data_IF_222705442709
#
_entry.id   IF_222705442709
#
_cell.length_a   1.000
_cell.length_b   1.000
_cell.length_c   1.000
_cell.angle_alpha   90.00
_cell.angle_beta   90.00
_cell.angle_gamma   90.00
#
_symmetry.space_group_name_H-M   'P 1'
#
loop_
_entity.id
_entity.type
_entity.pdbx_description
1 polymer ?
#
# COMPACT_ATOMS: atom_id res chain seq x y z
N UNK A 1 -33.59 -69.11 13.28
CA UNK A 1 -33.48 -68.47 12.10
C UNK A 1 -34.38 -68.47 11.55
N UNK A 2 -34.99 -67.79 10.81
CA UNK A 2 -36.33 -67.75 9.96
C UNK A 2 -36.06 -68.16 8.63
N UNK A 3 -36.33 -69.55 7.84
CA UNK A 3 -35.50 -69.27 6.47
C UNK A 3 -36.52 -68.29 5.28
N UNK A 4 -37.44 -67.90 5.58
CA UNK A 4 -37.85 -66.83 4.84
C UNK A 4 -37.74 -65.28 4.69
N UNK A 5 -36.71 -65.22 6.22
CA UNK A 5 -35.93 -64.19 5.81
C UNK A 5 -34.77 -64.41 5.42
N UNK A 6 -34.26 -65.29 5.61
CA UNK A 6 -32.69 -65.69 4.65
C UNK A 6 -32.81 -65.45 3.07
N UNK A 7 -34.29 -66.23 2.60
CA UNK A 7 -34.22 -66.17 1.37
C UNK A 7 -34.93 -64.59 0.81
N UNK A 8 -35.44 -63.82 1.41
CA UNK A 8 -35.90 -62.69 1.20
C UNK A 8 -34.59 -61.55 1.46
N UNK A 9 -33.43 -62.15 2.14
CA UNK A 9 -32.22 -61.57 2.04
C UNK A 9 -31.46 -61.65 1.46
N UNK A 10 -31.39 -63.29 0.64
CA UNK A 10 -30.38 -63.57 -0.30
C UNK A 10 -31.28 -62.85 -2.35
N UNK A 11 -32.32 -62.85 -2.20
CA UNK A 11 -33.24 -62.30 -3.21
C UNK A 11 -32.66 -60.84 -3.03
N UNK A 12 -32.83 -60.31 -2.23
CA UNK A 12 -32.35 -58.66 -1.93
C UNK A 12 -30.93 -57.96 -2.28
N UNK A 13 -29.73 -58.76 -1.74
CA UNK A 13 -28.15 -59.27 -1.99
C UNK A 13 -28.06 -58.98 -4.03
N UNK A 14 -28.51 -60.32 -4.26
CA UNK A 14 -28.38 -60.61 -5.47
C UNK A 14 -29.44 -59.70 -6.63
N UNK A 15 -30.62 -58.87 -5.95
CA UNK A 15 -31.22 -57.89 -6.92
C UNK A 15 -29.89 -56.47 -7.17
N UNK A 16 -29.57 -56.26 -5.87
CA UNK A 16 -28.84 -54.85 -6.00
C UNK A 16 -27.20 -55.51 -6.14
N UNK A 17 -27.29 -56.42 -6.59
CA UNK A 17 -25.87 -57.09 -6.74
C UNK A 17 -24.76 -55.94 -7.57
N UNK A 18 -25.48 -54.97 -8.74
CA UNK A 18 -24.18 -54.38 -9.35
C UNK A 18 -24.63 -53.31 -8.63
N UNK A 19 -25.10 -52.64 -7.58
CA UNK A 19 -25.27 -51.44 -6.36
C UNK A 19 -24.34 -51.67 -5.30
N UNK A 20 -24.08 -52.98 -4.74
CA UNK A 20 -22.79 -53.45 -3.97
C UNK A 20 -21.67 -53.63 -4.40
N UNK A 21 -21.53 -53.82 -6.17
CA UNK A 21 -20.27 -54.23 -6.77
C UNK A 21 -20.01 -52.46 -6.91
N UNK A 22 -20.81 -51.42 -7.05
CA UNK A 22 -20.18 -50.11 -7.09
C UNK A 22 -19.85 -49.18 -5.85
N UNK A 23 -20.42 -49.84 -4.57
CA UNK A 23 -19.99 -49.44 -3.75
C UNK A 23 -18.81 -49.70 -3.57
N UNK A 24 -18.49 -51.26 -3.39
CA UNK A 24 -16.86 -51.63 -3.27
C UNK A 24 -16.19 -50.78 -3.90
N UNK A 25 -16.23 -50.51 -5.31
CA UNK A 25 -15.71 -49.91 -6.04
C UNK A 25 -14.97 -48.42 -5.67
N UNK A 26 -16.40 -47.30 -4.98
CA UNK A 26 -16.50 -46.19 -4.36
C UNK A 26 -15.58 -46.37 -3.04
N UNK A 27 -15.59 -47.80 -2.73
CA UNK A 27 -15.02 -47.72 -1.19
C UNK A 27 -13.78 -47.77 -1.18
N UNK A 28 -13.03 -48.84 -2.54
CA UNK A 28 -11.47 -48.53 -2.75
C UNK A 28 -11.19 -47.26 -3.21
N UNK A 29 -12.15 -46.23 -4.55
CA UNK A 29 -11.51 -44.75 -4.28
C UNK A 29 -11.48 -43.62 -2.88
N UNK A 30 -12.44 -44.24 -2.29
CA UNK A 30 -12.63 -43.93 -0.69
C UNK A 30 -10.96 -43.76 0.31
N UNK A 31 -10.67 -44.94 -0.16
CA UNK A 31 -9.74 -45.69 0.77
C UNK A 31 -8.37 -45.21 -0.05
N UNK A 32 -8.25 -44.75 -0.97
CA UNK A 32 -6.96 -44.67 -1.41
C UNK A 32 -6.56 -43.20 -1.65
N UNK A 33 -8.32 -42.50 -1.89
CA UNK A 33 -8.37 -41.15 -0.89
C UNK A 33 -7.41 -41.10 -0.03
N UNK A 34 -7.93 -40.97 0.81
CA UNK A 34 -7.67 -41.23 2.05
C UNK A 34 -5.99 -41.14 2.85
N UNK A 35 -5.94 -42.43 2.05
CA UNK A 35 -4.14 -42.73 2.11
C UNK A 35 -3.60 -42.07 1.21
N UNK A 36 -3.19 -41.86 0.26
CA UNK A 36 -2.58 -41.32 -0.88
C UNK A 36 -2.58 -39.73 -1.06
N UNK A 37 -3.95 -39.68 -1.18
CA UNK A 37 -3.95 -38.16 -1.71
C UNK A 37 -4.70 -37.36 -1.22
N UNK A 38 -4.84 -37.36 0.42
CA UNK A 38 -5.80 -36.55 0.93
C UNK A 38 -4.67 -35.59 1.67
N UNK A 39 -3.82 -35.30 1.40
CA UNK A 39 -2.12 -34.35 2.00
C UNK A 39 -2.50 -33.74 0.73
N UNK A 40 -2.85 -34.29 -1.04
CA UNK A 40 -2.87 -33.19 -1.92
C UNK A 40 -4.45 -32.14 -2.21
N UNK A 41 -5.29 -32.64 -1.33
CA UNK A 41 -6.59 -32.30 -0.96
C UNK A 41 -6.26 -31.23 -0.26
N UNK A 42 -5.56 -31.41 1.02
CA UNK A 42 -5.60 -30.32 2.24
C UNK A 42 -4.62 -29.14 1.65
N UNK A 43 -3.54 -29.33 0.68
CA UNK A 43 -2.98 -28.00 -0.01
C UNK A 43 -3.75 -27.66 -1.06
N UNK A 44 -4.94 -28.08 -1.52
CA UNK A 44 -5.68 -27.22 -2.35
C UNK A 44 -6.32 -26.45 -1.58
N UNK A 45 -7.03 -26.92 -0.66
CA UNK A 45 -7.54 -25.98 0.12
C UNK A 45 -7.15 -24.64 0.88
N UNK A 46 -5.47 -25.14 1.87
CA UNK A 46 -4.69 -24.46 2.07
C UNK A 46 -4.19 -23.12 0.62
N UNK A 47 -3.84 -23.36 -0.33
CA UNK A 47 -3.42 -22.47 -1.72
C UNK A 47 -4.49 -21.53 -1.75
N UNK A 48 -6.14 -22.36 -1.92
CA UNK A 48 -6.99 -21.36 -2.35
C UNK A 48 -7.52 -20.04 -1.28
N UNK A 49 -7.14 -20.73 -0.09
CA UNK A 49 -7.58 -20.17 1.30
C UNK A 49 -6.54 -19.06 1.48
N UNK A 50 -5.22 -19.84 1.20
CA UNK A 50 -4.20 -18.63 1.84
C UNK A 50 -3.91 -17.71 0.76
N UNK A 51 -2.31 -17.20 0.26
CA UNK A 51 -1.90 -16.86 -0.36
C UNK A 51 -2.63 -16.39 -2.31
N UNK A 52 -3.40 -17.43 -2.57
CA UNK A 52 -3.57 -17.31 -4.43
C UNK A 52 -5.11 -16.46 -3.55
N UNK A 53 -5.83 -16.14 -2.48
CA UNK A 53 -7.00 -15.70 -2.08
C UNK A 53 -6.73 -13.87 -1.83
N UNK A 54 -5.83 -13.71 -1.11
CA UNK A 54 -4.97 -12.30 -0.35
C UNK A 54 -4.62 -11.86 -1.84
N UNK A 55 -3.86 -11.96 -3.12
CA UNK A 55 -3.85 -12.07 -4.07
C UNK A 55 -4.34 -11.85 -5.17
N UNK A 56 -5.70 -12.41 -5.26
CA UNK A 56 -6.83 -12.97 -5.84
C UNK A 56 -6.99 -11.70 -7.14
N UNK A 57 -6.84 -10.30 -6.87
CA UNK A 57 -7.36 -9.57 -7.71
C UNK A 57 -6.30 -9.34 -8.95
N UNK A 58 -4.78 -9.84 -8.36
CA UNK A 58 -3.51 -8.96 -8.92
C UNK A 58 -3.68 -11.28 -10.00
N UNK A 59 -3.64 -11.89 -9.27
CA UNK A 59 -3.98 -13.22 -10.24
C UNK A 59 -4.41 -13.10 -11.34
N UNK A 60 -6.16 -12.50 -10.94
CA UNK A 60 -7.07 -12.13 -12.40
C UNK A 60 -6.34 -11.76 -13.70
N UNK A 61 -5.28 -10.74 -13.44
CA UNK A 61 -5.06 -9.53 -14.38
C UNK A 61 -4.05 -10.74 -15.67
N UNK A 62 -3.61 -11.94 -14.44
CA UNK A 62 -2.61 -12.74 -15.47
C UNK A 62 -3.40 -14.45 -15.94
N UNK A 63 -3.36 -14.06 -17.39
CA UNK A 63 -3.69 -15.42 -18.26
C UNK A 63 -3.67 -16.55 -17.55
N UNK A 64 -2.66 -16.85 -17.47
CA UNK A 64 -2.36 -17.90 -17.25
C UNK A 64 -2.34 -18.55 -15.64
N UNK A 65 -2.07 -17.42 -14.59
CA UNK A 65 -2.86 -17.68 -13.58
C UNK A 65 -5.02 -17.64 -13.29
N UNK A 66 -5.26 -17.30 -14.15
CA UNK A 66 -6.73 -17.14 -13.95
C UNK A 66 -7.09 -18.27 -14.85
N UNK A 67 -6.55 -19.59 -15.70
CA UNK A 67 -6.78 -20.49 -15.80
C UNK A 67 -6.30 -21.42 -14.78
N UNK A 68 -5.21 -21.46 -14.15
CA UNK A 68 -4.90 -22.56 -13.60
C UNK A 68 -5.75 -22.44 -12.25
N UNK A 69 -5.95 -21.01 -11.93
CA UNK A 69 -6.77 -21.06 -10.53
C UNK A 69 -8.41 -21.81 -10.83
N UNK A 70 -8.68 -21.02 -12.00
CA UNK A 70 -10.47 -22.07 -12.52
C UNK A 70 -10.48 -23.18 -12.63
N UNK A 71 -9.27 -24.04 -12.90
CA UNK A 71 -9.27 -25.07 -12.79
C UNK A 71 -9.07 -25.92 -11.33
N UNK A 72 -8.38 -25.45 -10.69
CA UNK A 72 -8.15 -26.03 -9.43
C UNK A 72 -9.61 -25.88 -8.85
N UNK A 73 -10.22 -24.28 -8.86
CA UNK A 73 -11.32 -24.28 -8.60
C UNK A 73 -12.43 -25.04 -8.99
N UNK A 74 -12.63 -25.58 -9.84
CA UNK A 74 -13.39 -26.63 -10.80
C UNK A 74 -13.22 -27.66 -9.91
N UNK A 75 -12.14 -28.49 -9.80
CA UNK A 75 -11.41 -29.35 -8.75
C UNK A 75 -11.83 -29.39 -7.31
N UNK A 76 -12.03 -28.62 -6.90
CA UNK A 76 -12.50 -27.81 -5.54
C UNK A 76 -14.10 -28.29 -5.05
N UNK A 77 -14.94 -28.17 -6.56
CA UNK A 77 -16.50 -28.15 -6.51
C UNK A 77 -16.56 -29.30 -7.04
N UNK A 78 -16.13 -30.07 -7.17
CA UNK A 78 -16.49 -31.61 -7.88
C UNK A 78 -16.79 -32.64 -6.50
N UNK A 79 -18.00 -33.46 -6.75
CA UNK A 79 -18.24 -34.35 -5.83
C UNK A 79 -17.32 -35.45 -5.40
N UNK A 80 -17.23 -35.58 -6.63
CA UNK A 80 -15.36 -36.96 -7.02
C UNK A 80 -14.41 -36.60 -7.61
N UNK A 81 -13.35 -35.72 -7.03
CA UNK A 81 -12.64 -35.16 -7.47
C UNK A 81 -11.39 -36.21 -7.70
N UNK A 82 -11.14 -37.55 -7.60
CA UNK A 82 -10.63 -38.07 -7.16
C UNK A 82 -9.46 -38.31 -8.30
N UNK A 83 -10.01 -38.76 -9.50
CA UNK A 83 -9.17 -38.84 -11.14
C UNK A 83 -8.89 -37.74 -11.35
N UNK A 84 -9.01 -36.46 -10.37
CA UNK A 84 -8.31 -34.79 -11.01
C UNK A 84 -6.81 -34.75 -9.64
N UNK A 85 -6.97 -35.75 -8.82
CA UNK A 85 -5.91 -35.12 -7.63
C UNK A 85 -4.88 -35.07 -8.35
N UNK A 86 -4.42 -35.74 -9.07
CA UNK A 86 -3.14 -35.63 -9.98
C UNK A 86 -2.45 -34.18 -10.66
N UNK A 87 -3.43 -33.63 -10.99
CA UNK A 87 -3.33 -32.43 -11.54
C UNK A 87 -3.00 -30.90 -10.54
N UNK A 88 -3.55 -31.18 -9.21
CA UNK A 88 -3.70 -30.07 -8.09
C UNK A 88 -1.91 -29.84 -8.00
N UNK A 89 -1.05 -30.76 -7.74
CA UNK A 89 0.29 -30.16 -7.66
C UNK A 89 0.77 -29.23 -8.88
N UNK A 90 0.70 -29.71 -9.79
CA UNK A 90 1.50 -29.08 -10.71
C UNK A 90 0.88 -27.45 -10.95
N UNK A 91 -0.40 -27.45 -10.93
CA UNK A 91 -1.43 -26.08 -11.11
C UNK A 91 -1.19 -24.99 -10.24
N UNK A 92 -1.22 -25.85 -8.40
CA UNK A 92 -0.66 -25.23 -7.49
C UNK A 92 0.33 -24.32 -7.99
N UNK A 93 1.65 -25.08 -8.25
CA UNK A 93 3.51 -24.41 -8.52
C UNK A 93 3.03 -23.31 -9.51
N UNK A 94 2.27 -23.67 -10.55
CA UNK A 94 2.09 -22.62 -11.81
C UNK A 94 1.75 -21.19 -11.07
N UNK A 95 -0.16 -21.53 -10.56
CA UNK A 95 -0.21 -20.05 -9.58
C UNK A 95 0.58 -19.71 -8.87
N UNK A 96 1.37 -20.74 -7.72
CA UNK A 96 2.59 -19.86 -6.63
C UNK A 96 3.36 -19.26 -7.66
N UNK A 97 4.07 -19.94 -8.70
CA UNK A 97 5.09 -19.14 -9.66
C UNK A 97 4.73 -17.86 -9.72
N UNK A 98 3.30 -17.15 -10.41
CA UNK A 98 3.26 -16.30 -11.34
C UNK A 98 2.76 -15.34 -9.93
N UNK A 99 2.27 -15.92 -9.03
CA UNK A 99 1.81 -15.05 -7.58
C UNK A 99 3.22 -14.78 -7.35
N UNK A 100 4.68 -15.33 -6.62
CA UNK A 100 5.91 -15.24 -6.42
C UNK A 100 6.21 -14.03 -7.48
N UNK A 101 6.18 -13.83 -8.60
CA UNK A 101 6.56 -13.13 -9.58
C UNK A 101 6.12 -11.29 -9.17
N UNK A 102 4.35 -11.51 -8.94
CA UNK A 102 3.66 -10.86 -8.98
C UNK A 102 3.71 -9.57 -7.93
N UNK A 103 4.62 -10.45 -6.54
CA UNK A 103 4.41 -10.20 -5.00
C UNK A 103 5.90 -9.60 -5.19
N UNK A 104 6.58 -9.68 -5.52
CA UNK A 104 8.50 -9.07 -6.07
C UNK A 104 8.45 -8.04 -7.34
N UNK A 105 7.72 -8.18 -7.95
CA UNK A 105 7.50 -6.69 -9.03
C UNK A 105 6.95 -5.77 -8.35
N UNK A 106 6.03 -5.83 -6.93
CA UNK A 106 4.76 -5.16 -6.37
C UNK A 106 5.80 -4.61 -5.38
N UNK A 107 6.32 -5.50 -4.91
CA UNK A 107 7.37 -4.85 -3.54
C UNK A 107 8.65 -3.96 -4.03
N UNK A 108 8.97 -4.55 -5.41
CA UNK A 108 10.66 -3.69 -5.93
C UNK A 108 9.80 -2.36 -6.22
N UNK A 109 8.83 -2.44 -6.63
CA UNK A 109 7.67 -1.09 -7.20
C UNK A 109 7.87 -0.04 -5.95
N UNK A 110 7.16 -0.57 -4.67
CA UNK A 110 6.80 0.50 -3.85
C UNK A 110 8.01 0.27 -3.11
N UNK A 111 8.93 -0.57 -2.77
CA UNK A 111 10.03 -0.27 -2.00
C UNK A 111 11.11 0.90 -2.62
N UNK A 112 10.86 1.16 -4.44
CA UNK A 112 11.36 2.38 -4.26
C UNK A 112 10.68 3.32 -4.45
N UNK A 113 9.89 3.46 -4.48
CA UNK A 113 8.49 4.57 -4.30
C UNK A 113 8.55 5.18 -2.83
N UNK A 114 8.63 4.37 -1.89
CA UNK A 114 8.82 4.25 -0.31
C UNK A 114 10.18 4.82 0.15
N UNK A 115 11.50 4.71 -0.56
CA UNK A 115 12.50 4.74 -0.35
C UNK A 115 12.36 6.06 -1.09
N UNK A 116 12.33 6.69 -2.16
CA UNK A 116 12.06 7.63 -2.74
C UNK A 116 11.77 9.12 -1.71
N UNK A 117 10.82 8.34 -1.30
CA UNK A 117 9.75 9.37 -0.56
C UNK A 117 10.33 9.83 1.06
N UNK A 118 11.31 8.56 1.68
CA UNK A 118 11.85 8.82 2.95
C UNK A 118 12.81 9.90 2.54
N UNK A 119 13.95 9.66 1.46
CA UNK A 119 14.89 10.24 1.23
C UNK A 119 14.52 11.66 0.71
N UNK A 120 13.47 11.98 0.34
CA UNK A 120 12.76 13.54 0.02
C UNK A 120 12.46 13.84 1.38
N UNK A 121 11.54 13.03 2.34
CA UNK A 121 11.26 13.72 3.63
C UNK A 121 12.88 14.41 4.44
N UNK A 122 13.39 13.16 4.49
CA UNK A 122 15.13 13.32 4.76
C UNK A 122 15.81 14.58 4.91
N UNK A 123 16.04 14.94 3.08
CA UNK A 123 16.38 16.23 2.62
C UNK A 123 15.95 17.46 2.83
N UNK A 124 14.75 17.39 2.86
CA UNK A 124 13.93 18.34 3.55
C UNK A 124 13.63 18.97 5.19
N UNK A 125 14.04 17.55 6.19
CA UNK A 125 14.24 17.56 7.58
C UNK A 125 15.86 18.24 7.32
N UNK A 126 16.81 18.17 6.78
CA UNK A 126 18.48 18.67 6.27
C UNK A 126 18.23 20.29 6.59
N UNK A 127 17.81 20.81 5.26
CA UNK A 127 17.48 22.00 4.71
C UNK A 127 16.41 22.85 6.11
N UNK A 128 16.03 22.18 6.66
CA UNK A 128 14.59 22.90 7.97
C UNK A 128 15.92 22.97 8.94
N UNK A 129 17.27 22.30 9.03
CA UNK A 129 18.11 22.44 10.16
C UNK A 129 16.81 21.61 11.28
N UNK A 130 16.01 20.40 10.79
CA UNK A 130 15.60 19.94 12.06
C UNK A 130 16.40 19.14 13.22
N UNK A 131 15.56 19.25 14.25
CA UNK A 131 16.29 18.73 15.87
C UNK A 131 16.05 17.18 15.21
N UNK A 132 16.91 16.02 16.04
CA UNK A 132 16.88 14.44 15.97
C UNK A 132 15.70 14.24 16.51
N UNK A 133 15.10 14.97 17.06
CA UNK A 133 13.65 14.94 17.75
C UNK A 133 12.20 14.40 16.37
N UNK A 134 12.29 15.90 15.75
CA UNK A 134 11.75 16.09 14.78
C UNK A 134 12.30 15.39 13.74
N UNK A 135 13.16 14.54 13.57
CA UNK A 135 13.55 13.81 12.18
C UNK A 135 13.43 12.26 12.90
N UNK A 136 13.43 11.73 13.89
CA UNK A 136 12.85 10.65 14.56
C UNK A 136 11.47 10.69 14.53
N UNK A 137 10.31 11.71 14.25
CA UNK A 137 9.14 11.21 14.59
C UNK A 137 8.45 11.28 13.25
N UNK A 138 9.19 11.90 12.48
CA UNK A 138 9.05 11.99 10.78
C UNK A 138 9.42 10.33 10.09
N UNK A 139 11.09 10.10 9.98
CA UNK A 139 11.21 9.04 9.40
C UNK A 139 11.24 7.92 9.84
N UNK A 140 10.98 7.58 11.63
CA UNK A 140 10.97 6.29 12.17
C UNK A 140 9.14 5.73 11.32
N UNK A 141 8.32 6.68 11.17
CA UNK A 141 7.20 5.78 10.50
C UNK A 141 7.11 5.28 9.33
N UNK A 142 7.89 5.46 8.72
CA UNK A 142 8.06 5.83 6.99
C UNK A 142 9.12 4.74 6.76
N UNK A 143 10.11 4.63 8.22
CA UNK A 143 10.81 3.26 7.69
C UNK A 143 10.57 1.86 8.51
N UNK A 144 9.68 2.00 9.29
CA UNK A 144 8.21 0.82 9.83
C UNK A 144 7.45 0.61 8.57
N UNK A 145 6.75 1.45 7.95
CA UNK A 145 6.23 1.42 6.60
C UNK A 145 6.69 0.09 5.48
N UNK A 146 8.45 1.47 5.14
CA UNK A 146 8.79 0.45 4.36
C UNK A 146 9.40 -1.32 4.84
N UNK A 147 9.69 -1.39 6.10
CA UNK A 147 9.71 -3.03 6.52
C UNK A 147 8.81 -3.73 6.66
N UNK A 148 7.74 -3.24 6.33
CA UNK A 148 6.31 -3.98 6.92
C UNK A 148 6.31 -4.55 4.89
N UNK A 149 6.56 -3.28 4.33
CA UNK A 149 6.43 -3.75 2.86
C UNK A 149 7.49 -4.94 2.29
N UNK A 150 8.73 -4.56 2.79
CA UNK A 150 9.99 -5.74 2.48
C UNK A 150 9.09 -7.28 2.92
N UNK A 151 8.50 -7.55 4.19
CA UNK A 151 8.26 -8.68 4.31
C UNK A 151 6.81 -9.49 3.99
N UNK A 152 5.94 -8.38 3.93
CA UNK A 152 4.66 -8.84 2.84
C UNK A 152 4.76 -9.49 2.18
N UNK A 153 4.09 -10.49 2.06
CA UNK A 153 3.78 -11.72 0.84
C UNK A 153 1.85 -11.73 -0.07
N UNK A 154 1.34 -10.20 0.52
CA UNK A 154 0.09 -9.94 0.04
C UNK A 154 0.70 -8.50 -0.33
N UNK A 155 -0.14 -8.48 -1.66
CA UNK A 155 -0.01 -7.35 -2.92
C UNK A 155 -0.85 -6.48 -2.38
N UNK A 156 -1.99 -6.47 -1.75
CA UNK A 156 -2.98 -5.45 -1.28
C UNK A 156 -2.11 -4.76 -0.24
N UNK A 157 -1.34 -5.03 1.08
CA UNK A 157 -0.44 -5.02 2.27
C UNK A 157 0.74 -4.22 1.52
N UNK A 158 1.66 -4.28 0.52
CA UNK A 158 2.09 -3.93 0.07
C UNK A 158 1.72 -2.60 -0.30
N UNK A 159 0.84 -2.65 -1.32
CA UNK A 159 -0.10 -1.04 -2.08
C UNK A 159 -0.42 -0.30 -0.84
N UNK A 160 -1.02 -0.83 0.27
CA UNK A 160 -1.18 0.04 1.76
C UNK A 160 -0.33 0.51 2.60
N UNK A 161 0.87 0.05 2.00
CA UNK A 161 2.36 0.57 2.82
C UNK A 161 2.65 1.44 2.39
N UNK A 162 2.64 1.70 0.68
CA UNK A 162 2.93 2.77 -0.37
C UNK A 162 2.11 4.15 0.07
N UNK A 163 0.78 3.63 -0.10
CA UNK A 163 -0.09 4.66 0.23
C UNK A 163 -0.23 5.28 1.64
N UNK A 164 0.19 4.28 2.50
CA UNK A 164 0.45 4.73 4.25
C UNK A 164 1.82 5.49 3.94
N UNK A 165 2.80 5.37 2.94
CA UNK A 165 3.92 6.26 3.03
C UNK A 165 3.64 7.69 2.64
N UNK A 166 2.97 7.96 1.60
CA UNK A 166 1.94 8.87 1.07
C UNK A 166 1.41 9.49 2.18
N UNK A 167 0.93 9.01 2.83
CA UNK A 167 0.52 9.64 4.06
C UNK A 167 1.11 10.41 4.87
N UNK A 168 2.05 9.72 5.26
CA UNK A 168 3.34 10.27 6.39
C UNK A 168 4.21 11.19 6.01
N UNK A 169 4.33 11.18 4.38
CA UNK A 169 5.06 12.58 3.69
C UNK A 169 4.10 13.70 4.05
N UNK A 170 2.63 13.60 3.68
CA UNK A 170 2.09 14.62 3.55
C UNK A 170 2.19 15.18 5.51
N UNK A 171 1.81 15.21 6.24
CA UNK A 171 2.11 14.96 7.70
C UNK A 171 3.79 15.19 7.90
N UNK A 172 4.47 14.49 7.44
CA UNK A 172 5.66 15.09 7.29
C UNK A 172 6.09 16.66 7.36
N UNK A 173 5.54 16.81 5.82
CA UNK A 173 5.59 18.18 5.65
C UNK A 173 4.89 19.35 6.34
N UNK A 174 3.87 18.88 7.03
CA UNK A 174 2.94 19.66 7.93
C UNK A 174 3.74 20.03 9.05
N UNK A 175 4.16 19.11 9.65
CA UNK A 175 5.27 18.97 10.29
C UNK A 175 6.66 19.90 10.79
N UNK A 176 7.51 19.30 9.40
CA UNK A 176 8.33 20.57 8.79
C UNK A 176 7.71 21.71 8.64
N UNK A 177 6.49 21.76 8.17
CA UNK A 177 6.38 23.18 8.09
C UNK A 177 5.93 24.17 9.06
N UNK A 178 5.63 23.64 10.34
CA UNK A 178 5.59 23.93 12.02
C UNK A 178 6.47 24.18 12.15
N UNK A 179 7.41 23.83 11.98
CA UNK A 179 9.34 23.84 12.76
C UNK A 179 9.64 25.21 12.04
N UNK A 180 9.62 25.15 11.15
CA UNK A 180 10.27 26.53 10.05
C UNK A 180 9.20 27.71 10.73
N UNK A 181 7.95 28.01 10.87
CA UNK A 181 7.29 28.59 11.35
C UNK A 181 7.47 29.25 12.83
N UNK A 182 8.23 28.14 13.65
CA UNK A 182 8.59 28.43 14.96
C UNK A 182 10.03 28.77 14.96
N UNK A 183 10.75 28.42 13.87
CA UNK A 183 12.14 29.36 13.46
C UNK A 183 11.86 30.54 12.89
N UNK A 184 11.44 31.07 12.23
CA UNK A 184 10.82 32.27 11.62
C UNK A 184 10.47 33.12 12.91
N UNK A 185 9.28 32.72 13.52
CA UNK A 185 9.17 33.42 14.72
C UNK A 185 9.96 33.78 15.99
N UNK A 186 11.11 32.97 16.21
CA UNK A 186 12.37 32.81 16.87
C UNK A 186 13.03 33.99 16.39
N UNK A 187 13.22 33.86 15.34
CA UNK A 187 14.12 34.80 14.69
C UNK A 187 13.50 36.15 14.45
N UNK A 188 12.88 36.44 14.38
CA UNK A 188 11.86 37.60 14.35
C UNK A 188 12.20 38.24 15.84
N UNK A 189 11.78 37.61 16.64
CA UNK A 189 11.81 38.15 18.52
C UNK A 189 13.38 38.24 18.95
N UNK A 190 14.46 37.72 17.82
CA UNK A 190 15.90 38.06 18.39
C UNK A 190 16.21 39.12 17.79
N UNK A 191 15.74 39.39 16.58
CA UNK A 191 16.02 40.52 16.02
C UNK A 191 15.36 41.79 16.24
N UNK A 192 13.93 41.63 16.72
CA UNK A 192 13.18 42.77 17.33
C UNK A 192 14.32 43.26 19.28
N UNK A 193 14.29 41.81 19.64
CA UNK A 193 15.18 42.36 20.84
C UNK A 193 16.88 43.00 20.75
N UNK A 194 17.49 42.08 19.60
CA UNK A 194 18.64 43.23 19.16
C UNK A 194 18.41 44.54 18.72
N UNK A 195 17.92 45.03 18.35
CA UNK A 195 17.40 46.24 18.33
C UNK A 195 16.89 47.00 18.87
N UNK A 196 16.22 46.71 19.99
CA UNK A 196 16.02 47.42 21.27
C UNK A 196 16.73 47.67 22.03
N UNK A 197 17.62 46.60 22.64
CA UNK A 197 19.02 46.35 22.75
C UNK A 197 20.00 47.52 21.95
N UNK A 198 20.10 47.12 21.14
CA UNK A 198 20.58 48.75 20.23
C UNK A 198 20.58 50.37 20.45
N UNK A 199 19.12 50.05 20.21
CA UNK A 199 18.16 51.51 20.81
C UNK A 199 18.20 51.70 22.00
N UNK A 200 18.66 51.11 23.49
CA UNK A 200 18.82 50.95 24.43
C UNK A 200 20.55 51.76 25.05
N UNK A 201 21.59 50.81 24.12
CA UNK A 201 23.17 51.63 24.17
C UNK A 201 22.74 52.49 23.41
N UNK A 202 22.90 52.86 22.32
CA UNK A 202 22.61 54.44 21.54
C UNK A 202 21.99 55.65 22.38
N UNK A 203 21.15 55.43 24.10
CA UNK A 203 21.11 56.00 24.36
C UNK A 203 22.13 56.71 25.60
N UNK A 204 22.99 56.18 25.70
CA UNK A 204 24.15 55.93 26.24
C UNK A 204 25.59 56.08 25.49
N UNK A 205 26.36 57.12 25.46
CA UNK A 205 27.46 57.57 24.76
C UNK A 205 28.20 56.45 24.54
N UNK A 206 28.34 55.24 24.13
CA UNK A 206 29.45 54.11 24.36
C UNK A 206 29.53 53.52 22.86
N UNK A 207 30.64 53.44 22.39
CA UNK A 207 30.95 53.22 20.41
C UNK A 207 31.04 51.54 21.20
N UNK A 208 30.41 50.42 21.11
CA UNK A 208 30.50 49.10 20.73
C UNK A 208 29.67 48.61 19.68
N UNK A 209 31.04 47.90 19.11
CA UNK A 209 30.79 47.54 18.24
C UNK A 209 30.31 46.81 17.73
N UNK A 210 28.78 46.76 17.48
CA UNK A 210 27.01 45.85 17.10
C UNK A 210 28.16 44.81 16.11
N UNK A 211 28.47 44.11 16.66
CA UNK A 211 28.38 42.47 15.65
C UNK A 211 26.48 42.70 14.57
N UNK A 212 26.90 43.07 13.49
CA UNK A 212 25.41 42.55 12.49
C UNK A 212 25.23 40.89 13.29
N UNK A 213 23.93 40.99 13.53
CA UNK A 213 23.75 39.40 13.67
C UNK A 213 23.84 38.94 12.44
N UNK A 214 24.13 37.33 12.27
CA UNK A 214 24.23 36.52 11.04
C UNK A 214 23.36 36.19 10.93
N UNK A 215 21.57 36.66 9.91
CA UNK A 215 21.02 35.70 9.77
C UNK A 215 21.09 34.61 8.87
N UNK A 216 20.64 33.76 9.70
CA UNK A 216 21.04 32.10 9.10
C UNK A 216 19.74 32.35 8.40
N UNK A 217 20.08 31.14 6.98
CA UNK A 217 19.32 31.40 5.77
C UNK A 217 17.57 31.06 5.95
N UNK A 218 16.65 31.62 6.32
CA UNK A 218 15.50 31.50 6.13
C UNK A 218 14.72 30.03 5.14
N UNK A 219 14.56 28.72 6.46
CA UNK A 219 14.22 27.64 4.95
C UNK A 219 13.16 27.62 4.62
N UNK A 220 12.61 27.10 3.24
CA UNK A 220 11.56 27.24 2.36
C UNK A 220 10.42 26.28 2.86
N UNK A 221 8.71 26.84 3.01
CA UNK A 221 8.17 26.23 3.35
C UNK A 221 7.47 25.06 2.55
N UNK A 222 6.78 24.49 2.32
CA UNK A 222 6.36 23.13 1.47
C UNK A 222 4.90 23.68 1.30
N UNK A 223 3.96 24.28 0.27
CA UNK A 223 3.16 24.08 0.11
C UNK A 223 2.45 23.36 -0.57
N UNK A 224 1.31 21.89 -0.15
CA UNK A 224 0.26 21.43 -0.56
C UNK A 224 -0.88 22.09 -1.71
N UNK A 225 -0.45 21.88 -2.69
CA UNK A 225 -1.34 22.02 -3.82
C UNK A 225 -2.04 21.35 -4.21
N UNK A 226 -3.50 21.27 -4.50
CA UNK A 226 -4.58 19.91 -4.79
C UNK A 226 -4.76 20.78 -6.07
N UNK A 227 -4.24 19.88 -7.35
CA UNK A 227 -4.43 20.66 -8.81
C UNK A 227 -5.97 20.86 -8.65
N UNK A 228 -6.51 19.48 -8.64
CA UNK A 228 -7.68 19.25 -9.08
C UNK A 228 -8.82 20.81 -8.31
N UNK A 229 -8.81 20.56 -6.94
CA UNK A 229 -9.42 21.37 -6.31
C UNK A 229 -9.10 22.89 -6.40
N UNK A 230 -8.40 23.93 -6.77
CA UNK A 230 -7.92 24.56 -6.97
C UNK A 230 -8.74 24.83 -8.78
N UNK A 231 -8.48 24.38 -9.28
CA UNK A 231 -9.22 24.09 -10.71
C UNK A 231 -10.70 24.10 -10.95
N UNK A 232 -11.13 23.48 -9.55
CA UNK A 232 -12.09 23.47 -9.84
C UNK A 232 -13.23 24.59 -8.48
N UNK A 233 -12.43 24.90 -7.88
CA UNK A 233 -12.81 26.38 -7.33
C UNK A 233 -12.85 28.20 -8.10
N UNK A 234 -12.11 27.34 -9.26
CA UNK A 234 -11.97 28.82 -10.64
C UNK A 234 -13.68 28.68 -11.16
N UNK A 235 -13.90 27.20 -11.24
CA UNK A 235 -14.98 26.65 -12.16
C UNK A 235 -16.15 26.36 -11.92
N UNK A 236 -16.19 26.19 -9.94
CA UNK A 236 -17.81 25.99 -9.62
C UNK A 236 -18.21 24.91 -9.72
N UNK A 237 -17.36 23.73 -10.70
CA UNK A 237 -17.99 22.37 -11.49
C UNK A 237 -16.39 21.18 -11.37
N UNK A 238 -17.31 20.01 -11.47
CA UNK A 238 -16.34 18.91 -11.62
C UNK A 238 -15.99 18.93 -12.90
N UNK A 239 -16.29 19.32 -13.85
CA UNK A 239 -16.51 18.96 -15.53
C UNK A 239 -16.18 20.50 -16.31
N UNK A 240 -15.15 20.65 -16.98
CA UNK A 240 -14.87 21.33 -17.89
C UNK A 240 -15.91 21.26 -19.26
N UNK A 241 -16.62 22.16 -19.73
CA UNK A 241 -16.99 22.05 -20.46
C UNK A 241 -16.87 22.86 -21.77
N UNK A 242 -16.36 24.17 -21.51
CA UNK A 242 -15.85 24.96 -22.43
C UNK A 242 -14.22 25.29 -22.63
N UNK A 243 -13.97 26.07 -23.10
CA UNK A 243 -12.60 26.23 -23.77
C UNK A 243 -12.13 27.38 -22.75
N UNK A 244 -13.35 28.27 -22.24
CA UNK A 244 -13.03 29.52 -21.40
C UNK A 244 -13.19 28.86 -19.42
N UNK A 245 -13.77 27.77 -19.38
CA UNK A 245 -13.65 26.90 -18.49
C UNK A 245 -12.30 26.64 -17.99
N UNK A 246 -11.47 26.10 -19.04
CA UNK A 246 -10.58 26.03 -19.21
C UNK A 246 -9.12 26.68 -18.68
N UNK A 247 -9.66 27.80 -19.95
CA UNK A 247 -8.70 28.89 -19.60
C UNK A 247 -8.49 29.50 -17.86
N UNK A 248 -9.34 29.71 -17.61
CA UNK A 248 -10.04 30.46 -16.08
C UNK A 248 -9.21 29.41 -14.89
N UNK A 249 -9.43 28.31 -15.44
CA UNK A 249 -8.96 27.21 -14.30
C UNK A 249 -7.79 27.32 -14.11
N UNK A 250 -6.54 27.02 -15.26
CA UNK A 250 -5.66 27.34 -15.36
C UNK A 250 -5.15 28.94 -14.99
N UNK A 251 -5.42 29.44 -15.70
CA UNK A 251 -4.87 31.03 -14.70
C UNK A 251 -5.39 31.35 -13.34
N UNK A 252 -5.91 30.57 -12.42
CA UNK A 252 -6.40 30.74 -11.14
C UNK A 252 -5.40 30.19 -10.89
N UNK A 253 -5.32 28.43 -10.78
CA UNK A 253 -3.94 27.55 -10.82
C UNK A 253 -2.36 28.46 -10.83
N UNK A 254 -2.72 28.94 -11.77
CA UNK A 254 -1.09 29.91 -11.75
C UNK A 254 -1.17 30.32 -11.38
N UNK A 255 -1.80 31.38 -10.97
CA UNK A 255 -2.19 32.71 -9.55
C UNK A 255 -1.34 32.15 -8.40
N UNK A 256 -2.11 31.23 -8.11
CA UNK A 256 -1.91 30.34 -6.63
C UNK A 256 -0.48 29.98 -6.49
N UNK A 257 -0.12 28.99 -7.94
CA UNK A 257 1.59 28.88 -8.10
C UNK A 257 2.23 29.71 -7.43
N UNK A 258 1.89 30.76 -8.54
CA UNK A 258 2.70 32.16 -8.65
C UNK A 258 3.01 32.72 -7.20
N UNK A 259 2.21 32.82 -6.33
CA UNK A 259 2.26 33.56 -5.03
C UNK A 259 2.65 32.69 -4.29
N UNK A 260 3.01 31.32 -4.31
CA UNK A 260 3.69 30.40 -3.51
C UNK A 260 5.03 30.80 -3.37
N UNK A 261 5.40 30.88 -4.83
CA UNK A 261 6.73 30.88 -5.04
C UNK A 261 7.32 32.46 -5.11
N UNK A 262 6.65 33.16 -5.24
CA UNK A 262 7.12 34.50 -4.89
C UNK A 262 7.44 35.01 -3.32
N UNK A 263 5.87 34.44 -2.51
CA UNK A 263 6.54 34.42 -1.12
C UNK A 263 7.92 33.24 -0.86
N UNK A 264 9.13 32.99 -1.73
CA UNK A 264 9.40 32.25 -1.03
C UNK A 264 9.37 31.12 -0.93
N UNK A 265 8.31 30.31 -0.94
CA UNK A 265 8.17 29.12 -0.76
C UNK A 265 8.18 28.00 -1.55
N UNK A 266 7.82 26.64 -1.40
CA UNK A 266 8.15 25.50 -2.13
C UNK A 266 6.64 24.84 -2.54
N UNK A 267 6.33 24.42 -3.63
CA UNK A 267 5.31 23.97 -3.79
C UNK A 267 5.61 22.16 -4.32
N UNK A 268 4.25 21.37 -3.57
CA UNK A 268 3.85 19.90 -3.90
C UNK A 268 2.78 19.93 -4.27
N UNK A 269 2.63 19.28 -5.71
CA UNK A 269 1.60 19.08 -6.23
C UNK A 269 0.91 17.86 -5.71
N UNK A 270 -0.55 17.64 -5.72
CA UNK A 270 -1.05 16.32 -5.21
C UNK A 270 -2.16 15.78 -5.89
#
# INVERSE_FOLDING_TARGET
MNEKEDFALIEKVTSQANELLDFSEDREDLVDFYRKQFATWQKLGAALNGSFKSNRSALEKDAVAVKALGELESIWQMPEPYKHLNRITPLIEQVQNVNHQLVEQHRQRALERIDARIEESRQRLQEAHATSELQNSVLLPMQKARKRAEVSHSIPEILAEQQETKALQTDAEKKINQWIDELRKKQEAQLRAANEATRAAESQQTYVVAEKPVIQPVPKKTHLVNVASEMRKATGGEVLETAEQVEKALDTLRAALLAAIEAGDRIRLQ
#
